data_IF_077476831854
#
_entry.id   IF_077476831854
#
_cell.length_a   1.000
_cell.length_b   1.000
_cell.length_c   1.000
_cell.angle_alpha   90.00
_cell.angle_beta   90.00
_cell.angle_gamma   90.00
#
_symmetry.space_group_name_H-M   'P 1'
#
loop_
_entity.id
_entity.type
_entity.pdbx_description
1 polymer ?
#
# COMPACT_ATOMS: atom_id res chain seq x y z
N UNK A 1 -3.85 11.15 13.93
CA UNK A 1 -4.87 10.14 13.36
C UNK A 1 -4.43 9.21 14.65
N UNK A 2 -5.43 7.95 14.80
CA UNK A 2 -5.03 7.14 15.66
C UNK A 2 -4.73 5.89 15.11
N UNK A 3 -3.35 6.02 15.18
CA UNK A 3 -2.38 4.69 14.39
C UNK A 3 -3.23 3.13 14.07
N UNK A 4 -4.10 3.41 14.63
CA UNK A 4 -5.79 1.70 14.48
C UNK A 4 -5.98 2.06 13.36
N UNK A 5 -6.46 3.46 12.90
CA UNK A 5 -7.28 3.79 11.48
C UNK A 5 -6.49 3.63 10.32
N UNK A 6 -5.40 4.58 10.43
CA UNK A 6 -4.35 4.39 9.24
C UNK A 6 -3.94 3.18 8.77
N UNK A 7 -3.77 1.58 10.21
CA UNK A 7 -3.68 0.08 9.50
C UNK A 7 -4.96 -0.24 9.14
N UNK A 8 -5.75 0.42 9.80
CA UNK A 8 -7.42 -0.45 9.09
C UNK A 8 -7.66 -0.08 7.95
N UNK A 9 -7.15 1.06 7.20
CA UNK A 9 -7.48 1.65 5.73
C UNK A 9 -6.13 1.12 4.72
N UNK A 10 -5.02 0.71 5.63
CA UNK A 10 -4.19 0.21 4.88
C UNK A 10 -4.64 -1.37 4.50
N UNK A 11 -4.98 -2.35 5.84
CA UNK A 11 -5.10 -3.54 5.53
C UNK A 11 -6.80 -3.43 4.42
N UNK A 12 -7.60 -2.36 4.53
CA UNK A 12 -8.91 -2.61 3.27
C UNK A 12 -8.56 -2.25 2.37
N UNK A 13 -7.32 -1.97 2.13
CA UNK A 13 -6.74 -1.28 0.85
C UNK A 13 -5.85 -2.66 0.16
N UNK A 14 -5.68 -3.59 0.83
CA UNK A 14 -4.25 -4.71 0.71
C UNK A 14 -6.38 -5.90 0.31
N UNK A 15 -6.54 -6.02 0.67
CA UNK A 15 -7.52 -7.29 0.61
C UNK A 15 -8.48 -6.89 -0.21
N UNK A 16 -8.97 -5.53 -0.66
CA UNK A 16 -9.49 -5.03 -2.22
C UNK A 16 -8.27 -5.07 -3.32
N UNK A 17 -7.05 -5.52 -3.35
CA UNK A 17 -6.42 -5.61 -3.91
C UNK A 17 -6.32 -6.64 -4.47
N UNK A 18 -6.48 -8.04 -3.67
CA UNK A 18 -6.41 -9.06 -3.66
C UNK A 18 -7.96 -9.70 -4.33
N UNK A 19 -8.86 -8.85 -4.06
CA UNK A 19 -10.07 -9.29 -4.78
C UNK A 19 -10.03 -8.50 -6.12
N UNK A 20 -9.39 -7.55 -6.21
CA UNK A 20 -9.14 -6.99 -7.33
C UNK A 20 -8.00 -7.60 -8.67
N UNK A 21 -6.91 -7.97 -8.25
CA UNK A 21 -5.89 -8.46 -8.87
C UNK A 21 -5.72 -9.57 -8.72
N UNK A 22 -6.24 -10.64 -7.77
CA UNK A 22 -6.59 -12.31 -7.70
C UNK A 22 -7.56 -13.15 -7.62
N UNK A 23 -8.71 -12.33 -8.27
CA UNK A 23 -10.25 -12.88 -7.87
C UNK A 23 -10.16 -14.33 -8.16
N UNK A 24 -9.02 -14.81 -9.56
CA UNK A 24 -9.69 -16.45 -10.05
C UNK A 24 -8.80 -16.58 -9.51
N UNK A 25 -7.73 -16.61 -7.83
CA UNK A 25 -7.49 -17.30 -7.36
C UNK A 25 -8.64 -17.55 -5.84
N UNK A 26 -9.39 -16.66 -5.88
CA UNK A 26 -10.32 -16.85 -4.64
C UNK A 26 -11.29 -17.09 -4.97
N UNK A 27 -11.68 -16.98 -6.51
CA UNK A 27 -13.47 -17.13 -6.91
C UNK A 27 -13.97 -18.67 -6.89
N UNK A 28 -12.92 -19.66 -7.12
CA UNK A 28 -13.28 -21.36 -7.14
C UNK A 28 -13.88 -21.47 -8.28
N UNK A 29 -13.40 -22.25 -9.49
CA UNK A 29 -13.49 -23.35 -9.58
C UNK A 29 -13.50 -24.21 -9.08
N UNK A 30 -13.80 -25.30 -8.83
CA UNK A 30 -13.11 -26.27 -7.92
C UNK A 30 -12.08 -27.25 -7.67
N UNK A 31 -11.42 -27.09 -8.26
CA UNK A 31 -10.18 -27.50 -8.86
C UNK A 31 -9.00 -27.20 -7.75
N UNK A 32 -9.55 -25.97 -7.06
CA UNK A 32 -8.28 -25.75 -6.38
C UNK A 32 -8.42 -26.32 -4.90
N UNK A 33 -9.11 -27.09 -5.08
CA UNK A 33 -9.29 -27.91 -3.66
C UNK A 33 -7.96 -29.31 -3.82
N UNK A 34 -7.79 -29.65 -5.52
CA UNK A 34 -7.32 -30.84 -5.62
C UNK A 34 -5.51 -30.39 -5.88
N UNK A 35 -5.37 -29.13 -5.15
CA UNK A 35 -3.66 -29.09 -5.39
C UNK A 35 -2.44 -29.43 -4.38
N UNK A 36 -2.31 -30.66 -5.07
CA UNK A 36 -1.61 -31.03 -4.41
C UNK A 36 -0.24 -30.25 -4.80
N UNK A 37 0.38 -29.81 -3.96
CA UNK A 37 1.40 -29.28 -3.38
C UNK A 37 3.39 -29.52 -4.28
N UNK A 38 3.04 -29.19 -5.46
CA UNK A 38 4.68 -29.47 -5.88
C UNK A 38 5.08 -27.93 -6.22
N UNK A 39 5.86 -27.15 -5.47
CA UNK A 39 6.94 -26.67 -6.64
C UNK A 39 6.86 -25.29 -7.25
N UNK A 40 6.23 -24.12 -6.74
CA UNK A 40 6.59 -22.74 -6.96
C UNK A 40 5.56 -21.76 -6.52
N UNK A 41 4.55 -22.02 -4.82
CA UNK A 41 3.94 -21.44 -4.11
C UNK A 41 4.63 -20.25 -3.25
N UNK A 42 5.73 -20.01 -3.26
CA UNK A 42 6.46 -19.76 -2.65
C UNK A 42 6.51 -17.89 -2.81
N UNK A 43 7.54 -18.38 -3.98
CA UNK A 43 7.58 -17.20 -4.65
C UNK A 43 6.20 -16.07 -5.27
N UNK A 44 5.42 -16.72 -5.82
CA UNK A 44 4.02 -16.75 -6.19
C UNK A 44 2.99 -16.12 -5.26
N UNK A 45 3.41 -16.76 -4.08
CA UNK A 45 2.43 -15.96 -2.86
C UNK A 45 3.62 -14.52 -2.20
N UNK A 46 5.02 -14.85 -2.65
CA UNK A 46 5.27 -13.52 -1.93
C UNK A 46 5.00 -12.45 -3.14
N UNK A 47 5.07 -12.95 -4.75
CA UNK A 47 4.46 -11.69 -5.88
C UNK A 47 2.75 -11.33 -5.23
N UNK A 48 2.03 -12.11 -5.05
CA UNK A 48 0.47 -11.51 -4.87
C UNK A 48 0.47 -10.31 -3.82
N UNK A 49 1.59 -11.07 -3.01
CA UNK A 49 1.58 -10.12 -1.95
C UNK A 49 1.65 -9.10 -1.80
N UNK A 50 2.71 -8.79 -2.52
CA UNK A 50 3.43 -7.62 -2.88
C UNK A 50 2.40 -6.40 -4.07
N UNK A 51 1.37 -7.19 -4.96
CA UNK A 51 0.79 -6.79 -6.35
C UNK A 51 -0.04 -6.12 -5.06
N UNK A 52 -0.78 -6.82 -3.98
CA UNK A 52 -1.36 -6.19 -3.19
C UNK A 52 -1.34 -4.79 -2.43
N UNK A 53 0.18 -4.76 -1.82
CA UNK A 53 0.33 -3.66 -1.51
C UNK A 53 1.23 -2.49 -2.29
N UNK A 54 1.28 -3.03 -3.22
CA UNK A 54 1.48 -2.02 -4.27
C UNK A 54 0.21 -1.20 -4.69
N UNK A 55 -0.86 -2.11 -5.00
CA UNK A 55 -1.95 -1.59 -5.13
C UNK A 55 -3.13 -0.77 -4.23
N UNK A 56 -2.61 -1.01 -2.95
CA UNK A 56 -3.40 -0.49 -1.79
C UNK A 56 -2.13 1.04 -1.85
N UNK A 57 -1.43 0.50 -1.95
CA UNK A 57 -0.17 1.92 -1.39
C UNK A 57 -0.24 2.69 -2.63
N UNK A 58 -0.74 2.48 -4.23
CA UNK A 58 -1.50 3.44 -5.03
C UNK A 58 -2.52 4.07 -4.62
N UNK A 59 -3.53 3.34 -4.28
CA UNK A 59 -5.02 3.89 -3.86
C UNK A 59 -4.98 4.69 -2.87
N UNK A 60 -4.08 4.72 -1.44
CA UNK A 60 -3.62 5.37 -0.33
C UNK A 60 -3.12 6.70 -0.60
N UNK A 61 -1.87 6.31 -1.49
CA UNK A 61 -1.11 7.76 -2.04
C UNK A 61 -0.64 7.58 -2.82
N UNK A 62 -1.70 8.16 -4.02
CA UNK A 62 -1.16 7.94 -5.52
C UNK A 62 -0.28 9.00 -5.62
N UNK A 63 0.35 8.93 -6.52
CA UNK A 63 2.00 9.72 -6.73
C UNK A 63 1.63 10.84 -7.38
N UNK A 64 0.92 11.16 -8.27
CA UNK A 64 0.42 12.70 -8.00
C UNK A 64 0.28 13.65 -7.41
N UNK A 65 -0.70 13.69 -6.64
CA UNK A 65 -1.08 13.79 -5.44
C UNK A 65 -0.11 13.96 -4.26
N UNK A 66 0.75 12.66 -4.00
CA UNK A 66 2.11 13.02 -3.13
C UNK A 66 2.57 14.00 -3.34
N UNK A 67 3.00 14.14 -4.95
CA UNK A 67 3.93 15.22 -5.40
C UNK A 67 3.19 16.75 -5.10
N UNK A 68 2.08 16.68 -5.56
CA UNK A 68 1.32 17.73 -5.45
C UNK A 68 1.51 18.35 -3.97
N UNK A 69 0.76 17.55 -3.12
CA UNK A 69 1.22 18.03 -1.83
C UNK A 69 2.76 18.13 -1.19
N UNK A 70 3.80 17.18 -1.61
CA UNK A 70 5.05 17.42 -0.96
C UNK A 70 5.58 19.16 -1.60
N UNK A 71 5.75 19.34 -2.86
CA UNK A 71 5.61 20.51 -3.58
C UNK A 71 5.22 21.89 -2.85
N UNK A 72 3.57 21.69 -2.61
CA UNK A 72 3.15 22.38 -1.72
C UNK A 72 3.64 22.76 -0.39
N UNK A 73 3.70 21.85 0.24
CA UNK A 73 4.12 21.76 1.62
C UNK A 73 5.85 21.67 2.37
N UNK A 74 6.97 21.54 0.98
CA UNK A 74 7.95 21.72 1.32
C UNK A 74 8.41 22.94 1.94
N UNK A 75 8.43 24.27 1.15
CA UNK A 75 8.83 25.12 1.58
C UNK A 75 8.58 25.43 2.69
N UNK A 76 10.05 25.53 3.89
CA UNK A 76 10.17 26.18 5.23
C UNK A 76 10.32 24.77 6.17
N UNK A 77 9.52 23.81 5.51
CA UNK A 77 9.70 22.54 6.88
C UNK A 77 10.59 21.51 6.52
N UNK A 78 10.91 21.12 7.89
CA UNK A 78 11.92 19.71 7.85
C UNK A 78 10.79 18.10 7.49
N UNK A 79 11.84 17.22 6.75
CA UNK A 79 11.36 16.16 6.39
C UNK A 79 10.26 15.39 7.40
N UNK A 80 10.63 15.78 8.86
CA UNK A 80 9.63 14.87 10.55
C UNK A 80 8.06 15.83 10.02
N UNK A 81 8.76 17.27 9.92
CA UNK A 81 7.05 17.96 9.64
C UNK A 81 6.28 17.57 8.31
N UNK A 82 7.16 17.46 7.21
CA UNK A 82 6.23 16.96 6.03
C UNK A 82 5.71 15.57 6.05
N UNK A 83 6.34 14.76 7.16
CA UNK A 83 5.62 13.40 6.84
C UNK A 83 4.47 12.97 8.22
N UNK A 84 4.81 14.34 8.78
CA UNK A 84 4.06 14.55 9.95
C UNK A 84 2.35 15.16 8.99
N UNK A 85 2.70 15.84 8.74
CA UNK A 85 1.71 16.42 7.61
C UNK A 85 1.21 15.91 6.58
N UNK A 86 1.73 15.05 5.94
CA UNK A 86 1.52 14.48 4.55
C UNK A 86 0.44 13.42 5.20
N UNK A 87 1.49 12.31 6.38
CA UNK A 87 0.47 11.73 6.78
C UNK A 87 -1.13 12.00 7.39
N UNK A 88 -1.12 13.02 8.20
CA UNK A 88 -2.55 13.69 8.00
C UNK A 88 -3.57 13.77 6.97
N UNK A 89 -2.97 14.18 5.92
CA UNK A 89 -3.78 14.64 4.55
C UNK A 89 -3.79 13.58 3.90
N UNK A 90 -3.37 12.18 4.00
CA UNK A 90 -3.92 10.71 3.25
C UNK A 90 -3.61 10.61 4.52
N UNK A 91 -4.64 10.11 5.44
CA UNK A 91 -5.03 9.40 6.38
C UNK A 91 -4.31 7.82 6.72
N UNK A 92 -2.91 8.50 6.71
CA UNK A 92 -2.08 7.03 6.94
C UNK A 92 -0.70 6.91 7.86
N UNK A 93 -0.11 5.92 8.43
CA UNK A 93 0.44 6.17 9.60
C UNK A 93 2.13 7.17 8.53
N UNK A 94 2.64 7.15 9.72
CA UNK A 94 3.68 8.60 9.63
C UNK A 94 4.76 7.45 8.85
N UNK A 95 4.61 6.09 9.21
CA UNK A 95 5.49 5.00 8.73
C UNK A 95 5.30 4.61 7.24
N UNK A 96 4.20 4.98 7.34
CA UNK A 96 3.84 4.49 5.52
C UNK A 96 4.03 5.70 4.51
N UNK A 97 3.61 6.77 4.96
CA UNK A 97 3.99 8.46 4.41
C UNK A 97 5.46 8.08 4.38
N UNK A 98 6.11 7.52 5.62
CA UNK A 98 7.79 8.13 5.01
C UNK A 98 8.48 6.97 4.52
N UNK A 99 8.07 6.46 4.02
CA UNK A 99 8.78 4.91 3.45
C UNK A 99 7.70 5.21 1.61
N UNK A 100 6.72 5.81 1.35
CA UNK A 100 5.96 6.15 0.31
C UNK A 100 7.00 7.56 -0.21
N UNK A 101 7.37 8.71 0.88
CA UNK A 101 8.24 9.68 0.35
C UNK A 101 10.03 9.60 -0.27
N UNK A 102 10.66 8.53 0.48
CA UNK A 102 11.79 7.75 0.37
C UNK A 102 11.69 7.08 -0.74
N UNK A 103 10.66 6.40 -1.43
CA UNK A 103 11.19 4.94 -2.47
C UNK A 103 10.39 6.30 -3.37
N UNK A 104 10.40 7.00 -3.57
CA UNK A 104 10.26 8.19 -4.37
C UNK A 104 11.02 9.35 -4.45
N UNK A 105 12.29 9.68 -3.29
CA UNK A 105 13.56 10.33 -4.10
C UNK A 105 12.74 11.86 -3.21
N UNK A 106 11.90 11.97 -2.82
CA UNK A 106 10.90 13.05 -2.10
C UNK A 106 11.92 13.68 -1.00
N UNK A 107 12.15 13.26 0.15
CA UNK A 107 12.91 12.66 1.04
C UNK A 107 13.74 12.47 1.68
#
# INVERSE_FOLDING_TARGET
MDRLLGRLRFTCAHELGHWVLHQKLYSGTGDVAAYEGKTSLDESHGLVEWQADALATALLMPLPQIKRSFYRLRAGRSNEQLVAEMAQIFQVSKQAMRIRLETRNLI
#
